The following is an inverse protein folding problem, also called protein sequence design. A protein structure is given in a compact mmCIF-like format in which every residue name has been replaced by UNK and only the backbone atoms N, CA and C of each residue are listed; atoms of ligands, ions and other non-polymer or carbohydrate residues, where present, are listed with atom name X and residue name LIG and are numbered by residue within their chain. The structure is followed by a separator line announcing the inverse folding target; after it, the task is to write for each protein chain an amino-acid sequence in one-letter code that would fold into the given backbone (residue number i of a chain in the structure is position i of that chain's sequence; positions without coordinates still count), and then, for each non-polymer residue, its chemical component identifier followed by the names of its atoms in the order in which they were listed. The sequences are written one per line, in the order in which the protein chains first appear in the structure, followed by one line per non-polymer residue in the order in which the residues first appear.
data_IF_701471817283
#
_entry.id   IF_701471817283
#
_cell.length_a   1.000
_cell.length_b   1.000
_cell.length_c   1.000
_cell.angle_alpha   90.00
_cell.angle_beta   90.00
_cell.angle_gamma   90.00
#
_symmetry.space_group_name_H-M   'P 1'
#
loop_
_entity.id
_entity.type
_entity.pdbx_description
1 polymer ?
#
# COMPACT_ATOMS: atom_id res chain seq x y z
N UNK A 1 -9.82 10.89 -9.57
CA UNK A 1 -9.47 12.58 -9.14
C UNK A 1 -8.55 13.06 -10.13
N UNK A 2 -8.88 14.35 -10.38
CA UNK A 2 -7.99 15.03 -11.19
C UNK A 2 -6.84 15.35 -10.82
N UNK A 3 -5.84 16.12 -11.62
CA UNK A 3 -4.57 16.45 -11.17
C UNK A 3 -4.97 17.89 -10.69
N UNK A 4 -5.54 18.26 -11.12
CA UNK A 4 -5.50 19.91 -10.80
C UNK A 4 -5.96 20.00 -8.81
N UNK A 5 -6.61 19.01 -8.53
CA UNK A 5 -7.41 19.22 -7.40
C UNK A 5 -6.01 18.17 -6.36
N UNK A 6 -5.23 17.55 -7.32
CA UNK A 6 -4.33 17.05 -6.18
C UNK A 6 -3.52 18.03 -5.85
N UNK A 7 -3.06 19.32 -6.77
CA UNK A 7 -2.15 20.45 -6.98
C UNK A 7 -2.49 21.13 -5.29
N UNK A 8 -3.79 21.10 -5.26
CA UNK A 8 -3.69 21.73 -3.79
C UNK A 8 -3.32 20.95 -2.36
N UNK A 9 -3.29 19.39 -2.42
CA UNK A 9 -2.67 19.14 -1.27
C UNK A 9 -1.54 19.34 -0.89
N UNK A 10 -1.00 19.86 0.53
CA UNK A 10 0.14 20.00 0.70
C UNK A 10 0.88 19.23 1.38
N UNK A 11 1.96 18.75 1.35
CA UNK A 11 3.07 18.24 2.64
C UNK A 11 3.60 19.02 3.42
N UNK A 12 3.07 17.95 4.67
CA UNK A 12 3.56 18.05 5.81
C UNK A 12 5.19 18.87 5.74
N UNK A 13 5.77 19.94 6.03
CA UNK A 13 7.18 20.71 6.16
C UNK A 13 7.61 19.51 7.25
N UNK A 14 7.34 19.38 7.91
CA UNK A 14 8.00 18.55 9.28
C UNK A 14 7.11 17.96 9.66
N UNK A 15 6.72 16.36 9.50
CA UNK A 15 6.43 14.88 9.51
C UNK A 15 7.54 14.39 10.98
N UNK A 16 6.66 14.20 11.85
CA UNK A 16 7.25 13.44 12.83
C UNK A 16 6.75 11.87 13.16
N UNK A 17 5.90 11.51 12.26
CA UNK A 17 5.33 10.08 13.02
C UNK A 17 6.16 9.03 11.50
N UNK A 18 7.63 9.10 11.82
CA UNK A 18 8.28 8.10 10.66
C UNK A 18 8.21 6.51 11.25
N UNK A 19 7.51 5.76 9.97
CA UNK A 19 7.76 4.11 10.71
C UNK A 19 8.54 3.34 9.37
N UNK A 20 9.64 2.78 10.11
CA UNK A 20 10.25 1.80 8.80
C UNK A 20 9.10 0.21 8.93
N UNK A 21 9.03 0.42 7.71
CA UNK A 21 8.39 -0.79 6.85
C UNK A 21 9.04 -2.14 6.41
N UNK A 22 8.73 -3.18 7.18
CA UNK A 22 9.89 -3.93 6.82
C UNK A 22 8.48 -5.32 6.01
N UNK A 23 9.43 -5.14 4.52
CA UNK A 23 8.55 -6.08 4.09
C UNK A 23 9.33 -7.63 3.67
N UNK A 24 8.59 -8.86 4.08
CA UNK A 24 9.68 -10.39 4.11
C UNK A 24 8.42 -11.16 3.25
N UNK A 25 9.26 -11.61 2.67
CA UNK A 25 8.96 -13.22 1.35
C UNK A 25 9.40 -14.36 2.10
N UNK A 26 7.95 -15.20 2.20
CA UNK A 26 8.28 -16.32 2.84
C UNK A 26 7.82 -17.51 1.36
N UNK A 27 9.10 -18.78 1.53
CA UNK A 27 8.51 -19.88 0.43
C UNK A 27 8.16 -19.28 -1.02
N UNK A 28 8.90 -17.97 -1.44
CA UNK A 28 8.10 -17.39 -2.93
C UNK A 28 8.73 -18.39 -3.72
N UNK A 29 8.23 -18.83 -4.80
CA UNK A 29 8.56 -19.48 -6.37
C UNK A 29 9.47 -19.08 -6.74
N UNK A 30 10.05 -18.11 -6.93
CA UNK A 30 10.79 -17.23 -7.44
C UNK A 30 11.24 -16.06 -7.07
N UNK A 31 12.32 -15.32 -8.03
CA UNK A 31 12.49 -14.18 -7.52
C UNK A 31 12.02 -12.98 -8.10
N UNK A 32 11.44 -11.91 -7.20
CA UNK A 32 10.98 -10.56 -7.92
C UNK A 32 12.12 -9.65 -8.30
N UNK A 33 11.62 -9.68 -9.34
CA UNK A 33 12.89 -8.10 -10.14
C UNK A 33 12.42 -6.82 -10.11
N UNK A 34 10.56 -6.75 -9.87
CA UNK A 34 10.19 -5.35 -9.49
C UNK A 34 9.45 -5.14 -8.38
N UNK A 35 9.68 -4.16 -7.28
CA UNK A 35 8.77 -4.54 -6.00
C UNK A 35 8.70 -2.58 -6.13
N UNK A 36 7.50 -2.30 -6.15
CA UNK A 36 6.90 -1.14 -6.48
C UNK A 36 5.99 -1.00 -4.90
N UNK A 37 5.84 0.64 -3.78
CA UNK A 37 5.09 0.69 -3.35
C UNK A 37 4.29 2.06 -2.71
N UNK A 38 3.24 2.20 -2.35
CA UNK A 38 3.05 3.04 -2.22
C UNK A 38 2.47 3.56 -0.61
N UNK A 39 1.93 5.07 -0.33
CA UNK A 39 1.70 5.00 0.88
C UNK A 39 -0.21 6.09 0.58
N UNK A 40 -0.64 5.60 1.02
CA UNK A 40 -2.22 5.63 0.33
C UNK A 40 -2.67 6.66 2.13
N UNK A 41 -3.12 7.85 1.73
CA UNK A 41 -3.18 9.05 2.98
C UNK A 41 -4.95 9.23 2.31
N UNK A 42 -6.14 9.83 3.15
CA UNK A 42 -7.24 10.57 2.99
C UNK A 42 -7.34 11.46 4.18
N UNK A 43 -8.62 12.22 3.98
CA UNK A 43 -9.12 13.17 4.66
C UNK A 43 -10.38 12.67 4.71
N UNK A 44 -11.21 11.65 5.85
CA UNK A 44 -12.08 11.36 5.68
C UNK A 44 -13.18 12.26 6.33
N UNK A 45 -12.89 13.03 7.11
CA UNK A 45 -13.42 14.10 7.67
C UNK A 45 -13.84 15.27 6.91
N UNK A 46 -13.58 15.64 5.17
CA UNK A 46 -13.89 16.31 4.66
C UNK A 46 -13.94 15.60 3.21
N UNK A 47 -14.67 16.50 2.56
CA UNK A 47 -15.35 15.99 1.40
C UNK A 47 -15.71 17.09 0.55
N UNK A 48 -15.34 17.17 -1.00
CA UNK A 48 -15.79 17.85 -2.23
C UNK A 48 -16.40 17.22 -3.02
N UNK A 49 -17.19 18.21 -3.86
CA UNK A 49 -18.01 17.42 -5.20
C UNK A 49 -16.94 18.34 -6.38
N UNK A 50 -16.12 17.03 -7.24
CA UNK A 50 -15.84 17.72 -8.50
C UNK A 50 -16.50 18.15 -9.60
N UNK A 51 -17.81 17.93 -9.39
CA UNK A 51 -18.59 18.30 -10.74
C UNK A 51 -19.85 18.97 -9.58
N UNK A 52 -20.37 19.83 -9.99
CA UNK A 52 -21.45 20.65 -9.14
C UNK A 52 -22.72 19.82 -9.71
N UNK A 53 -22.82 19.65 -11.62
CA UNK A 53 -23.91 19.04 -11.87
C UNK A 53 -24.10 17.38 -11.98
N UNK A 54 -23.28 16.72 -11.48
CA UNK A 54 -23.01 15.30 -11.14
C UNK A 54 -23.40 14.75 -9.64
N UNK A 55 -23.07 16.08 -8.91
CA UNK A 55 -24.14 16.22 -7.55
C UNK A 55 -23.01 15.06 -7.26
N UNK A 56 -21.86 14.24 -7.10
CA UNK A 56 -21.62 13.57 -6.08
C UNK A 56 -20.53 14.12 -4.98
N UNK A 57 -20.35 13.55 -3.95
CA UNK A 57 -18.96 14.26 -2.78
C UNK A 57 -18.04 12.72 -3.08
N UNK A 58 -16.92 13.33 -3.03
CA UNK A 58 -15.83 12.43 -3.00
C UNK A 58 -14.67 12.79 -1.47
N UNK A 59 -14.20 11.67 -0.83
CA UNK A 59 -13.05 12.14 0.37
C UNK A 59 -11.63 12.49 -0.33
N UNK A 60 -11.21 13.54 -0.01
CA UNK A 60 -9.78 14.08 -0.28
C UNK A 60 -8.93 12.50 0.12
N UNK A 61 -7.60 12.41 -1.04
CA UNK A 61 -7.07 11.22 -0.88
C UNK A 61 -5.61 11.48 -1.68
N UNK A 62 -4.88 10.95 -1.70
CA UNK A 62 -3.39 10.98 -2.06
C UNK A 62 -2.49 9.37 -1.69
N UNK A 63 -2.11 9.16 -3.23
CA UNK A 63 -1.28 8.45 -3.47
C UNK A 63 0.27 8.79 -3.59
N UNK A 64 1.46 8.32 -2.54
CA UNK A 64 2.64 8.51 -2.43
C UNK A 64 3.22 7.31 -2.91
N UNK A 65 4.33 7.40 -4.14
CA UNK A 65 5.55 6.58 -3.85
C UNK A 65 6.10 6.74 -2.90
N UNK A 66 6.27 4.69 -2.51
CA UNK A 66 7.40 4.65 -1.50
C UNK A 66 8.93 3.59 -2.20
N UNK A 67 9.59 4.00 -1.77
CA UNK A 67 10.80 3.15 -2.19
C UNK A 67 11.55 1.83 -1.35
N UNK A 68 11.52 0.72 -1.72
CA UNK A 68 12.32 -0.24 -0.57
C UNK A 68 13.52 -0.18 -1.20
N UNK A 69 14.38 -0.58 -0.19
CA UNK A 69 15.92 -1.20 -0.18
C UNK A 69 15.80 -2.45 0.61
N UNK A 70 16.46 -3.32 -0.55
CA UNK A 70 17.24 -4.62 -0.21
C UNK A 70 17.78 -4.65 0.83
N UNK A 71 17.79 -5.92 2.15
CA UNK A 71 18.50 -5.42 2.97
C UNK A 71 18.92 -7.31 3.50
N UNK A 72 17.95 -8.14 2.83
CA UNK A 72 18.09 -9.92 2.95
C UNK A 72 17.96 -10.16 1.61
N UNK A 73 18.10 -11.47 1.12
CA UNK A 73 18.00 -12.27 0.12
C UNK A 73 16.36 -11.68 0.13
N UNK A 74 15.53 -12.08 0.86
CA UNK A 74 14.20 -11.96 1.01
C UNK A 74 13.30 -10.84 1.50
N UNK A 75 14.07 -9.53 1.95
CA UNK A 75 13.66 -8.44 3.07
C UNK A 75 14.14 -7.75 2.34
N UNK A 76 13.10 -6.48 3.07
CA UNK A 76 13.26 -5.15 2.24
C UNK A 76 12.57 -4.24 3.01
N UNK A 77 13.55 -3.06 3.75
CA UNK A 77 12.87 -2.02 4.35
C UNK A 77 12.67 -0.67 3.10
N UNK A 78 11.50 0.09 4.35
CA UNK A 78 11.23 1.40 3.43
C UNK A 78 10.71 2.07 4.45
N UNK A 79 11.13 3.46 4.48
CA UNK A 79 10.98 4.38 5.75
C UNK A 79 9.19 5.45 5.36
N UNK A 80 8.16 5.38 5.87
CA UNK A 80 7.31 6.18 5.46
C UNK A 80 6.92 7.33 6.40
N UNK A 81 6.15 8.19 6.50
CA UNK A 81 5.62 9.38 7.21
C UNK A 81 4.22 9.25 7.72
N UNK A 82 3.79 8.59 8.64
CA UNK A 82 2.24 8.55 8.55
C UNK A 82 1.74 10.34 8.98
N UNK A 83 2.34 11.06 8.84
CA UNK A 83 1.57 12.49 9.38
C UNK A 83 1.85 13.14 7.65
N UNK A 84 2.58 12.57 6.52
CA UNK A 84 2.98 13.38 5.41
C UNK A 84 2.88 14.09 5.19
N UNK A 85 1.07 14.81 4.57
CA UNK A 85 0.42 15.60 4.85
C UNK A 85 -0.18 16.01 5.13
N UNK A 86 -0.43 17.38 5.40
CA UNK A 86 -0.55 18.56 5.63
C UNK A 86 -2.10 19.02 6.20
N UNK A 87 -2.64 18.84 7.39
CA UNK A 87 -3.62 19.54 7.49
C UNK A 87 -3.85 20.70 7.39
N UNK A 88 -5.30 20.92 6.44
CA UNK A 88 -5.58 22.45 6.09
C UNK A 88 -6.88 22.57 5.89
N UNK A 89 -7.58 23.75 5.52
CA UNK A 89 -8.60 23.88 4.67
C UNK A 89 -8.68 24.04 3.55
N UNK A 90 -8.27 22.97 2.68
CA UNK A 90 -8.87 23.10 1.47
C UNK A 90 -9.49 23.49 0.67
N UNK A 91 -10.72 23.51 0.68
CA UNK A 91 -12.05 23.53 0.52
C UNK A 91 -12.94 25.22 0.54
N UNK A 92 -12.45 25.43 1.68
CA UNK A 92 -13.33 26.82 2.15
C UNK A 92 -13.95 26.22 3.29
N UNK A 93 -14.37 25.08 3.85
CA UNK A 93 -15.52 24.36 4.02
C UNK A 93 -15.19 23.93 5.87
N UNK A 94 -14.02 23.89 6.04
CA UNK A 94 -13.26 23.48 7.79
C UNK A 94 -11.80 22.78 7.33
N UNK A 95 -11.26 22.51 8.56
CA UNK A 95 -10.01 21.77 8.54
C UNK A 95 -10.12 20.20 7.82
N UNK A 96 -9.16 20.30 6.86
CA UNK A 96 -9.28 18.47 6.74
C UNK A 96 -8.03 17.63 7.38
N UNK A 97 -8.45 17.08 8.40
CA UNK A 97 -7.75 16.03 8.87
C UNK A 97 -7.04 14.80 8.31
N UNK A 98 -5.59 14.80 7.54
CA UNK A 98 -4.73 13.56 7.37
C UNK A 98 -5.13 12.47 8.00
N UNK A 99 -5.03 11.32 7.76
CA UNK A 99 -4.32 10.02 8.15
C UNK A 99 -3.62 8.96 6.94
N UNK A 100 -2.62 8.67 6.94
CA UNK A 100 -2.50 7.32 6.82
C UNK A 100 -3.37 6.07 6.63
N UNK A 101 -3.98 5.86 5.77
CA UNK A 101 -4.76 4.90 5.75
C UNK A 101 -4.34 3.92 4.94
N UNK A 102 -3.75 3.49 4.49
CA UNK A 102 -2.94 2.08 3.82
C UNK A 102 -1.42 2.18 3.25
N UNK A 103 -0.75 1.29 3.66
CA UNK A 103 0.57 1.20 3.07
C UNK A 103 0.32 -0.23 1.57
N UNK A 104 0.81 0.19 0.33
CA UNK A 104 0.30 -0.89 -0.45
C UNK A 104 1.87 -1.37 -1.16
N UNK A 105 1.89 -2.35 -1.13
CA UNK A 105 3.02 -2.78 -2.39
C UNK A 105 2.69 -4.02 -3.06
N UNK A 106 3.79 -3.72 -4.58
CA UNK A 106 3.03 -4.75 -5.41
C UNK A 106 4.59 -5.36 -5.53
N UNK A 107 4.59 -6.57 -6.00
CA UNK A 107 5.93 -6.93 -6.68
C UNK A 107 5.18 -7.94 -7.70
N UNK A 108 6.40 -7.51 -9.06
CA UNK A 108 6.49 -8.14 -10.36
C UNK A 108 7.53 -9.62 -10.65
N UNK A 109 7.31 -10.85 -10.77
CA UNK A 109 8.55 -11.54 -11.20
C UNK A 109 9.78 -10.99 -12.07
N UNK A 110 9.24 -10.48 -12.87
CA UNK A 110 10.55 -10.01 -14.03
C UNK A 110 10.29 -8.50 -14.19
N UNK A 111 8.77 -7.62 -14.00
CA UNK A 111 8.47 -6.55 -14.48
C UNK A 111 7.56 -6.59 -15.75
N UNK A 112 7.25 -7.62 -16.53
CA UNK A 112 6.49 -8.12 -17.83
C UNK A 112 4.89 -7.58 -17.06
N UNK A 113 4.21 -7.21 -18.20
CA UNK A 113 3.20 -6.63 -18.01
C UNK A 113 1.54 -7.92 -17.50
N UNK A 114 2.74 -9.26 -18.43
CA UNK A 114 2.08 -10.53 -18.21
C UNK A 114 2.02 -11.20 -17.08
N UNK A 115 3.05 -10.53 -16.35
CA UNK A 115 3.74 -11.02 -15.07
C UNK A 115 1.82 -11.02 -13.59
N UNK A 116 1.74 -11.34 -12.97
CA UNK A 116 1.07 -11.43 -12.00
C UNK A 116 1.33 -10.14 -10.98
N UNK A 117 0.49 -9.07 -10.66
CA UNK A 117 1.15 -8.48 -9.50
C UNK A 117 0.51 -8.76 -8.43
N UNK A 118 1.58 -9.15 -7.49
CA UNK A 118 1.14 -9.88 -5.71
C UNK A 118 0.93 -8.21 -5.00
N UNK A 119 0.29 -8.17 -4.50
CA UNK A 119 -0.27 -7.22 -3.58
C UNK A 119 -0.34 -7.31 -2.38
N UNK A 120 0.16 -6.80 -1.67
CA UNK A 120 0.66 -6.91 -0.56
C UNK A 120 -0.10 -5.84 0.27
N UNK A 121 -0.80 -5.29 1.87
CA UNK A 121 -1.31 -4.08 2.13
C UNK A 121 -1.17 -4.34 3.71
N UNK A 122 -1.34 -3.23 4.07
CA UNK A 122 -0.59 -3.10 5.59
C UNK A 122 -1.75 -1.96 5.76
N UNK A 123 -2.92 -1.81 7.11
CA UNK A 123 -3.67 -0.92 7.23
C UNK A 123 -3.28 0.63 8.29
N UNK A 124 -3.56 1.27 8.37
CA UNK A 124 -3.16 2.82 8.87
C UNK A 124 -3.42 2.35 11.11
N UNK A 125 -4.19 1.46 10.64
CA UNK A 125 -4.29 1.32 12.21
C UNK A 125 -3.10 -0.40 12.85
N UNK A 126 -3.19 -0.85 11.81
CA UNK A 126 -2.23 -1.49 11.75
C UNK A 126 -0.89 -0.93 12.21
N UNK A 127 -0.35 -0.63 11.03
CA UNK A 127 0.97 0.81 11.08
C UNK A 127 1.04 1.40 12.57
N UNK A 128 0.28 2.36 13.38
CA UNK A 128 0.27 2.60 14.00
C UNK A 128 -0.39 2.05 15.18
N UNK A 129 -0.74 0.78 15.38
CA UNK A 129 -0.59 -0.35 16.54
C UNK A 129 0.80 -1.35 16.20
N UNK A 130 1.45 -0.84 15.29
CA UNK A 130 2.76 -1.93 14.86
C UNK A 130 2.16 -3.28 14.92
N UNK A 131 1.44 -3.66 13.81
CA UNK A 131 1.04 -4.85 14.20
C UNK A 131 1.60 -5.73 12.23
N UNK A 132 1.77 -6.46 12.49
CA UNK A 132 2.74 -6.98 11.15
C UNK A 132 1.12 -7.95 10.11
N UNK A 133 1.04 -7.17 9.00
CA UNK A 133 0.02 -8.29 8.41
C UNK A 133 0.73 -9.39 7.26
N UNK A 134 0.30 -10.58 7.21
CA UNK A 134 0.61 -11.18 6.38
C UNK A 134 -0.14 -11.51 5.23
N UNK A 135 -0.14 -11.66 3.76
CA UNK A 135 -1.04 -12.14 2.88
C UNK A 135 -0.37 -13.26 2.18
N UNK A 136 -1.01 -14.24 2.12
CA UNK A 136 -1.03 -15.60 1.24
C UNK A 136 -1.28 -15.63 0.10
N UNK A 137 -0.46 -16.64 -0.82
CA UNK A 137 -0.92 -16.26 -2.78
C UNK A 137 -0.57 -17.81 -2.57
N UNK A 138 -1.34 -18.11 -4.02
CA UNK A 138 -0.80 -19.76 -4.74
C UNK A 138 0.71 -19.55 -5.50
N UNK A 139 1.51 -20.52 -5.32
CA UNK A 139 2.80 -20.44 -5.95
C UNK A 139 2.23 -21.03 -7.38
N UNK A 140 1.04 -21.76 -7.73
CA UNK A 140 1.23 -22.02 -9.44
C UNK A 140 0.91 -20.88 -10.02
N UNK A 141 0.48 -19.89 -9.81
CA UNK A 141 0.12 -18.81 -10.44
C UNK A 141 0.96 -17.63 -11.01
N UNK A 142 2.13 -18.06 -10.03
CA UNK A 142 3.78 -17.31 -10.43
C UNK A 142 4.46 -18.05 -11.27
N UNK A 143 5.22 -17.29 -12.14
CA UNK A 143 5.28 -15.66 -12.67
C UNK A 143 4.06 -15.24 -13.00
N UNK A 144 3.13 -16.00 -13.69
CA UNK A 144 1.90 -14.98 -14.39
C UNK A 144 2.13 -15.43 -15.85
N UNK A 145 1.06 -15.39 -16.68
CA UNK A 145 1.10 -15.81 -18.12
C UNK A 145 0.09 -15.35 -18.89
N UNK A 146 -0.81 -14.04 -17.89
CA UNK A 146 -1.81 -13.63 -18.43
C UNK A 146 -1.72 -12.72 -19.55
N UNK A 147 -2.56 -12.65 -20.71
CA UNK A 147 -2.08 -11.26 -21.39
C UNK A 147 -2.75 -9.72 -20.80
N UNK A 148 -3.89 -9.88 -20.35
CA UNK A 148 -4.34 -9.36 -19.32
C UNK A 148 -3.63 -9.03 -18.37
N UNK A 149 -3.63 -7.67 -17.96
CA UNK A 149 -2.84 -7.44 -16.34
C UNK A 149 -3.41 -7.68 -15.45
N UNK A 150 -2.87 -8.77 -14.45
CA UNK A 150 -3.88 -9.46 -13.01
C UNK A 150 -3.04 -8.87 -12.24
N UNK A 151 -3.66 -8.50 -10.79
CA UNK A 151 -3.16 -8.38 -9.41
C UNK A 151 -3.44 -9.10 -8.61
N UNK A 152 -2.90 -10.07 -8.14
CA UNK A 152 -3.50 -10.82 -6.98
C UNK A 152 -3.48 -10.02 -5.48
N UNK A 153 -4.38 -9.80 -4.73
CA UNK A 153 -4.42 -8.99 -3.37
C UNK A 153 -3.94 -10.32 -2.44
N UNK A 154 -3.73 -11.51 -2.38
CA UNK A 154 -3.57 -12.51 -1.53
C UNK A 154 -4.84 -12.80 -0.55
N UNK A 155 -4.61 -13.54 0.25
CA UNK A 155 -5.90 -13.60 1.63
C UNK A 155 -5.00 -13.61 2.69
N UNK A 156 -5.14 -12.69 3.77
CA UNK A 156 -4.85 -12.77 5.21
C UNK A 156 -5.05 -14.01 5.78
N UNK A 157 -5.92 -14.61 5.89
CA UNK A 157 -6.48 -15.81 6.17
C UNK A 157 -6.30 -17.26 5.57
N UNK A 158 -5.31 -17.87 5.77
CA UNK A 158 -4.99 -19.02 4.99
C UNK A 158 -5.87 -20.26 4.87
N UNK A 159 -6.55 -20.46 5.99
CA UNK A 159 -7.80 -21.09 6.21
C UNK A 159 -8.71 -20.80 4.77
N UNK A 160 -9.02 -19.80 4.36
CA UNK A 160 -9.64 -19.30 3.45
C UNK A 160 -9.47 -20.10 1.87
N UNK A 161 -8.01 -20.45 1.53
CA UNK A 161 -7.65 -21.39 0.44
C UNK A 161 -8.39 -22.88 0.82
N UNK A 162 -8.67 -23.24 -0.28
CA UNK A 162 -9.04 -24.65 -0.50
C UNK A 162 -7.69 -25.98 0.08
N UNK A 163 -7.74 -26.34 0.96
CA UNK A 163 -7.04 -27.36 1.81
C UNK A 163 -5.93 -28.06 0.88
N UNK A 164 -6.13 -28.35 -0.23
CA UNK A 164 -5.04 -28.83 -1.04
C UNK A 164 -4.25 -27.99 -1.74
N UNK A 165 -4.75 -26.28 -1.21
CA UNK A 165 -3.88 -25.44 -1.80
C UNK A 165 -2.86 -25.06 -0.92
N UNK A 166 -3.61 -24.99 0.69
CA UNK A 166 -2.92 -24.36 1.85
C UNK A 166 -1.12 -24.66 1.70
N UNK A 167 -0.48 -25.77 1.42
CA UNK A 167 0.45 -25.99 1.47
C UNK A 167 1.31 -25.20 0.42
N UNK A 168 0.55 -24.46 -1.01
CA UNK A 168 1.38 -24.34 -1.93
C UNK A 168 0.92 -23.16 -1.77
N UNK A 169 1.60 -22.40 -0.92
CA UNK A 169 1.10 -21.04 -0.68
C UNK A 169 2.52 -20.21 -0.18
N UNK A 170 2.61 -19.50 -1.23
CA UNK A 170 3.80 -18.23 -0.27
C UNK A 170 3.31 -17.08 0.17
N UNK A 171 4.08 -15.95 0.62
CA UNK A 171 3.36 -14.84 1.66
C UNK A 171 4.63 -14.01 1.43
N UNK A 172 3.55 -12.39 1.66
CA UNK A 172 4.62 -11.34 2.15
C UNK A 172 4.25 -10.90 3.14
N UNK A 173 4.91 -10.55 3.74
CA UNK A 173 4.45 -10.12 5.39
C UNK A 173 4.81 -8.27 5.50
N UNK A 174 4.46 -7.73 5.31
CA UNK A 174 4.67 -6.12 6.20
C UNK A 174 4.69 -6.03 7.59
N UNK A 175 5.43 -5.58 8.01
CA UNK A 175 5.99 -5.25 9.53
C UNK A 175 6.28 -4.05 9.86
N UNK A 176 5.24 -3.00 10.60
CA UNK A 176 5.30 -1.58 10.36
C UNK A 176 6.21 -1.61 11.75
N UNK A 177 7.19 -0.79 12.12
CA UNK A 177 8.32 -0.30 13.29
C UNK A 177 8.14 0.90 13.61
N UNK A 178 7.48 1.62 14.41
CA UNK A 178 7.67 3.18 15.05
C UNK A 178 8.98 3.68 14.63
N UNK A 179 9.85 4.41 14.23
CA UNK A 179 10.99 5.35 14.19
C UNK A 179 11.39 6.27 15.21
N UNK A 180 12.23 6.71 15.29
CA UNK A 180 12.80 8.15 15.82
C UNK A 180 12.69 8.89 15.09
N UNK A 181 11.99 10.60 15.32
CA UNK A 181 12.06 11.13 14.35
C UNK A 181 13.26 11.41 13.69
#
# INVERSE_FOLDING_TARGET
MTAALQAKYKHNPAPKQPYQITLTLADAPGSFAKLEGSVYYEAPDCRYMPDRIAGFFLTPSVDLPMSYSKVGETSYIATIQADAMLDEDYFGEGMCHWELASVNTSLKATGAKTDTSYVANLLGDEVRGQKARTNYYVKYDYPGSDPEERSDFGVVDRSRYKPELQDQLFSITLTPKAATP
#
